data_IF_078767123724
#
_entry.id   IF_078767123724
#
_cell.length_a   1.000
_cell.length_b   1.000
_cell.length_c   1.000
_cell.angle_alpha   90.00
_cell.angle_beta   90.00
_cell.angle_gamma   90.00
#
_symmetry.space_group_name_H-M   'P 1'
#
loop_
_entity.id
_entity.type
_entity.pdbx_description
1 polymer ?
#
# COMPACT_ATOMS: atom_id res chain seq x y z
N UNK A 1 -15.72 13.53 18.04
CA UNK A 1 -16.51 12.85 17.31
C UNK A 1 -18.26 12.09 18.25
N UNK A 2 -19.39 12.46 17.34
CA UNK A 2 -20.30 12.54 18.12
C UNK A 2 -20.65 10.78 18.04
N UNK A 3 -21.77 10.18 18.29
CA UNK A 3 -22.05 8.67 18.73
C UNK A 3 -22.93 8.20 17.29
N UNK A 4 -23.62 9.07 16.59
CA UNK A 4 -24.42 9.41 15.59
C UNK A 4 -23.85 9.53 14.22
N UNK A 5 -22.77 10.20 14.17
CA UNK A 5 -21.87 9.57 13.10
C UNK A 5 -20.86 9.04 12.76
N UNK A 6 -20.55 8.59 13.91
CA UNK A 6 -20.03 7.20 14.05
C UNK A 6 -20.73 5.98 13.44
N UNK A 7 -22.14 6.01 14.23
CA UNK A 7 -22.61 4.99 13.36
C UNK A 7 -23.38 5.26 11.68
N UNK A 8 -23.25 6.23 11.59
CA UNK A 8 -23.21 6.56 10.00
C UNK A 8 -22.69 6.69 9.25
N UNK A 9 -21.15 6.32 9.66
CA UNK A 9 -20.05 6.23 9.06
C UNK A 9 -20.02 4.24 8.97
N UNK A 10 -20.38 3.69 10.46
CA UNK A 10 -20.70 2.64 10.32
C UNK A 10 -21.64 1.93 9.21
N UNK A 11 -22.85 2.58 8.18
CA UNK A 11 -23.74 2.16 7.87
C UNK A 11 -23.26 2.52 6.39
N UNK A 12 -22.37 3.16 6.19
CA UNK A 12 -21.62 2.84 4.67
C UNK A 12 -20.99 2.31 4.31
N UNK A 13 -19.80 2.00 5.86
CA UNK A 13 -19.19 0.77 5.50
C UNK A 13 -19.70 -0.66 5.54
N UNK A 14 -20.68 -0.96 6.22
CA UNK A 14 -21.89 -1.95 6.06
C UNK A 14 -22.03 -2.05 4.48
N UNK A 15 -22.64 -1.63 3.70
CA UNK A 15 -22.88 -1.44 2.22
C UNK A 15 -21.72 -1.69 1.13
N UNK A 16 -20.28 -0.27 1.69
CA UNK A 16 -19.36 -0.34 0.68
C UNK A 16 -18.30 -0.24 1.60
N UNK A 17 -18.24 -1.67 1.88
CA UNK A 17 -16.44 -1.96 2.92
C UNK A 17 -15.39 -0.72 2.13
N UNK A 18 -14.18 -0.97 3.38
CA UNK A 18 -12.86 -0.57 2.83
C UNK A 18 -11.69 -1.09 2.07
N UNK A 19 -11.72 -1.28 0.48
CA UNK A 19 -10.65 -1.59 -0.15
C UNK A 19 -9.28 -0.85 0.11
N UNK A 20 -8.47 -1.76 1.25
CA UNK A 20 -7.15 -0.99 2.43
C UNK A 20 -6.17 -1.32 1.14
N UNK A 21 -5.25 -0.52 0.44
CA UNK A 21 -4.09 -0.71 -0.31
C UNK A 21 -3.04 -0.97 0.41
N UNK A 22 -2.19 -1.58 1.35
CA UNK A 22 -1.06 -1.67 2.30
C UNK A 22 -1.09 -2.07 3.53
N UNK A 23 -1.06 -3.11 3.69
CA UNK A 23 -0.94 -4.25 4.91
C UNK A 23 0.22 -4.73 5.10
N UNK A 24 0.96 -4.84 5.92
CA UNK A 24 2.13 -5.37 6.38
C UNK A 24 1.95 -6.40 7.31
N UNK A 25 0.81 -6.84 7.39
CA UNK A 25 0.92 -7.88 8.48
C UNK A 25 1.53 -9.45 8.05
N UNK A 26 2.02 -9.71 6.84
CA UNK A 26 2.74 -10.84 6.40
C UNK A 26 3.87 -10.46 7.03
N UNK A 27 4.97 -9.35 6.66
CA UNK A 27 5.98 -9.25 7.31
C UNK A 27 6.20 -9.09 8.86
N UNK A 28 5.14 -8.47 9.18
CA UNK A 28 5.41 -8.37 10.75
C UNK A 28 4.97 -9.82 11.46
N UNK A 29 4.49 -10.49 10.99
CA UNK A 29 4.61 -12.29 11.12
C UNK A 29 5.16 -13.10 10.57
N UNK A 30 6.30 -12.33 9.84
CA UNK A 30 7.73 -13.06 9.82
C UNK A 30 8.62 -12.78 10.95
N UNK A 31 8.75 -11.37 11.28
CA UNK A 31 9.00 -11.03 12.08
C UNK A 31 9.42 -11.49 13.40
N UNK A 32 7.74 -11.06 13.97
CA UNK A 32 7.33 -11.58 15.26
C UNK A 32 7.26 -13.12 16.07
N UNK A 33 7.05 -13.98 15.17
CA UNK A 33 6.51 -15.47 14.96
C UNK A 33 7.17 -16.29 13.68
N UNK A 34 8.13 -15.64 12.95
CA UNK A 34 8.42 -16.85 11.73
C UNK A 34 7.16 -17.21 11.37
N UNK A 35 6.46 -16.60 11.14
CA UNK A 35 5.21 -17.03 10.08
C UNK A 35 3.95 -18.15 11.20
N UNK A 36 4.47 -18.40 12.20
CA UNK A 36 3.43 -19.27 12.96
C UNK A 36 2.18 -18.65 13.29
N UNK A 37 1.05 -19.26 12.59
CA UNK A 37 -0.11 -18.83 12.76
C UNK A 37 -0.82 -19.64 14.00
N UNK A 38 -0.24 -20.74 14.73
CA UNK A 38 -0.69 -21.06 16.01
C UNK A 38 -0.08 -20.43 16.68
N UNK A 39 0.98 -19.77 16.76
CA UNK A 39 1.56 -18.87 18.20
C UNK A 39 0.75 -17.47 17.64
N UNK A 40 0.56 -16.84 16.39
CA UNK A 40 -0.74 -15.75 17.16
C UNK A 40 -1.64 -16.19 15.89
N UNK A 41 -2.26 -16.69 16.88
CA UNK A 41 -3.58 -16.80 16.01
C UNK A 41 -4.87 -15.66 15.95
N UNK A 42 -4.97 -15.45 14.46
CA UNK A 42 -5.66 -13.82 13.85
C UNK A 42 -7.45 -13.95 14.39
N UNK A 43 -8.06 -14.90 14.69
CA UNK A 43 -9.38 -14.87 15.27
C UNK A 43 -9.39 -14.06 17.20
N UNK A 44 -8.23 -14.16 17.59
CA UNK A 44 -7.84 -13.35 19.26
C UNK A 44 -7.37 -12.15 18.94
N UNK A 45 -7.28 -11.52 20.01
CA UNK A 45 -7.25 -10.06 20.45
C UNK A 45 -5.61 -9.97 20.31
N UNK A 46 -4.96 -9.27 19.28
CA UNK A 46 -3.70 -8.84 18.63
C UNK A 46 -2.79 -7.88 19.18
N UNK A 47 -4.43 -6.86 19.94
CA UNK A 47 -3.99 -5.23 19.57
C UNK A 47 -2.13 -4.77 20.82
N UNK A 48 -1.88 -5.83 21.58
CA UNK A 48 -0.68 -6.09 22.12
C UNK A 48 0.84 -5.60 21.34
N UNK A 49 0.26 -5.96 20.22
CA UNK A 49 1.39 -6.80 18.93
C UNK A 49 1.09 -6.25 17.68
N UNK A 50 -0.30 -6.38 17.19
CA UNK A 50 -0.08 -6.46 16.28
C UNK A 50 -1.37 -4.74 15.86
N UNK A 51 -1.60 -4.39 14.63
CA UNK A 51 -2.60 -3.18 14.19
C UNK A 51 -3.68 -4.05 13.95
N UNK A 52 -3.59 -5.42 13.13
CA UNK A 52 -4.10 -6.12 12.56
C UNK A 52 -4.68 -7.50 13.25
N UNK A 53 -6.27 -7.72 13.32
CA UNK A 53 -6.81 -9.08 13.58
C UNK A 53 -7.89 -9.04 13.04
N UNK A 54 -8.49 -10.22 12.67
CA UNK A 54 -10.31 -10.36 12.00
C UNK A 54 -10.98 -9.53 12.87
N UNK A 55 -11.21 -9.86 14.07
CA UNK A 55 -12.14 -9.11 14.69
C UNK A 55 -12.17 -7.31 14.38
N UNK A 56 -10.78 -6.98 14.55
CA UNK A 56 -10.30 -5.47 14.32
C UNK A 56 -10.93 -5.42 12.72
N UNK A 57 -10.71 -6.05 11.82
CA UNK A 57 -10.96 -5.72 10.35
C UNK A 57 -12.02 -5.22 10.17
N UNK A 58 -12.43 -6.31 10.80
CA UNK A 58 -14.95 -6.32 10.53
C UNK A 58 -15.06 -4.95 11.58
N UNK A 59 -14.66 -4.60 12.95
CA UNK A 59 -15.26 -3.80 13.20
C UNK A 59 -14.58 -2.00 12.61
N UNK A 60 -13.40 -2.13 11.76
CA UNK A 60 -13.35 -1.21 10.58
C UNK A 60 -13.78 -0.71 9.98
N UNK A 61 -14.66 -2.04 9.23
CA UNK A 61 -15.76 -2.26 7.44
C UNK A 61 -14.32 -2.19 6.59
N UNK A 62 -13.53 -3.46 6.99
CA UNK A 62 -12.46 -3.91 6.36
C UNK A 62 -13.49 -4.82 5.33
N UNK A 63 -13.04 -4.89 3.65
CA UNK A 63 -13.96 -5.90 2.91
C UNK A 63 -12.94 -6.16 1.90
N UNK A 64 -12.11 -5.66 1.91
CA UNK A 64 -11.03 -5.90 0.93
C UNK A 64 -9.64 -5.30 1.43
N UNK A 65 -8.46 -6.36 1.40
CA UNK A 65 -7.47 -5.86 1.88
C UNK A 65 -6.29 -6.20 0.89
N UNK A 66 -5.49 -5.38 0.06
CA UNK A 66 -4.05 -5.73 -0.39
C UNK A 66 -3.00 -6.18 0.64
N UNK A 67 -2.90 -7.26 1.00
CA UNK A 67 -1.42 -7.91 1.78
C UNK A 67 -0.16 -7.46 1.45
N UNK A 68 0.40 -6.59 1.57
CA UNK A 68 1.79 -6.48 1.07
C UNK A 68 2.61 -7.57 1.25
N UNK A 69 3.32 -8.19 0.05
CA UNK A 69 4.48 -9.41 0.13
C UNK A 69 5.73 -8.74 0.50
N UNK A 70 6.06 -7.31 0.88
CA UNK A 70 6.89 -7.08 1.22
C UNK A 70 8.42 -7.38 1.35
N UNK A 71 9.61 -7.10 1.17
CA UNK A 71 10.68 -7.58 1.55
C UNK A 71 11.59 -6.69 1.49
N UNK A 72 12.97 -6.22 2.33
CA UNK A 72 13.54 -5.09 2.74
C UNK A 72 14.54 -5.05 1.12
N UNK A 73 14.88 -3.76 0.53
CA UNK A 73 15.75 -3.51 -0.36
C UNK A 73 17.35 -4.37 -0.19
N UNK A 74 17.37 -4.23 1.00
CA UNK A 74 18.72 -4.99 1.24
C UNK A 74 18.64 -6.14 0.70
N UNK A 75 17.82 -6.93 0.76
CA UNK A 75 17.75 -8.50 0.02
C UNK A 75 17.35 -7.84 -1.61
N UNK A 76 18.74 -8.25 -2.17
CA UNK A 76 18.91 -8.66 -3.62
C UNK A 76 18.94 -10.10 -4.45
N UNK A 77 19.25 -10.44 -5.58
CA UNK A 77 19.09 -11.65 -6.69
C UNK A 77 18.00 -12.80 -5.86
N UNK A 78 18.48 -13.50 -5.74
CA UNK A 78 17.77 -14.83 -5.82
C UNK A 78 16.73 -14.99 -4.61
N UNK A 79 17.57 -14.35 -3.32
CA UNK A 79 17.86 -14.00 -2.11
C UNK A 79 16.14 -13.19 -1.34
N UNK A 80 15.81 -11.91 -2.36
CA UNK A 80 14.84 -11.71 -2.31
C UNK A 80 13.20 -11.49 -3.25
N UNK A 81 13.60 -13.03 -4.44
CA UNK A 81 12.32 -13.62 -4.90
C UNK A 81 12.48 -14.78 -4.12
N UNK A 82 12.93 -15.12 -3.25
CA UNK A 82 13.29 -16.37 -2.48
C UNK A 82 11.78 -15.61 -1.19
N UNK A 83 12.50 -14.42 -0.62
CA UNK A 83 11.63 -14.00 0.19
C UNK A 83 10.24 -13.42 0.21
N UNK A 84 9.97 -12.87 -1.11
CA UNK A 84 8.61 -12.56 -1.55
C UNK A 84 8.18 -13.82 -1.69
N UNK A 85 8.64 -15.05 -2.30
CA UNK A 85 7.45 -16.36 -2.04
C UNK A 85 7.17 -17.00 -0.72
N UNK A 86 8.09 -16.42 0.02
CA UNK A 86 7.43 -16.80 1.97
C UNK A 86 6.89 -16.11 2.12
N UNK A 87 6.75 -14.80 1.47
CA UNK A 87 5.55 -13.98 1.79
C UNK A 87 3.98 -14.33 1.49
N UNK A 88 4.41 -14.70 0.05
CA UNK A 88 2.92 -14.99 -0.89
C UNK A 88 2.17 -16.37 -0.07
N UNK A 89 3.25 -17.60 0.60
CA UNK A 89 3.00 -18.38 0.87
C UNK A 89 2.56 -18.45 2.28
N UNK A 90 2.60 -17.45 2.92
CA UNK A 90 2.24 -17.17 4.34
C UNK A 90 0.29 -16.17 3.92
N UNK A 91 0.34 -16.13 3.13
CA UNK A 91 -1.11 -15.01 2.80
C UNK A 91 -1.62 -15.98 2.14
N UNK A 92 -1.59 -16.70 1.57
CA UNK A 92 -2.06 -18.22 0.79
C UNK A 92 -2.48 -18.96 2.23
N UNK A 93 -1.29 -19.34 3.34
CA UNK A 93 -2.01 -20.15 4.47
C UNK A 93 -3.32 -19.73 5.32
N UNK A 94 -2.55 -18.13 5.43
CA UNK A 94 -3.53 -17.66 6.47
C UNK A 94 -5.03 -17.42 5.62
N UNK A 95 -4.77 -17.30 3.91
CA UNK A 95 -6.47 -17.20 3.82
C UNK A 95 -7.10 -19.13 3.70
N UNK A 96 -6.47 -19.42 3.64
CA UNK A 96 -6.61 -21.26 3.57
C UNK A 96 -7.05 -21.41 5.41
N UNK A 97 -6.39 -21.33 6.49
CA UNK A 97 -6.43 -20.95 7.86
C UNK A 97 -7.80 -20.45 8.12
N UNK A 98 -8.45 -19.51 7.93
CA UNK A 98 -9.41 -18.86 8.21
C UNK A 98 -10.57 -18.25 7.05
N UNK A 99 -10.98 -19.43 6.40
CA UNK A 99 -11.96 -19.41 5.22
C UNK A 99 -13.30 -18.80 5.47
N UNK A 100 -13.90 -18.61 6.51
CA UNK A 100 -14.81 -18.14 7.18
C UNK A 100 -15.01 -16.63 7.42
N UNK A 101 -13.57 -15.55 7.14
CA UNK A 101 -13.56 -14.85 7.14
C UNK A 101 -12.60 -14.11 5.73
N UNK A 102 -11.99 -14.67 5.68
CA UNK A 102 -11.03 -14.59 4.21
C UNK A 102 -11.53 -15.14 3.05
N UNK A 103 -11.81 -14.36 1.92
CA UNK A 103 -11.30 -15.20 0.79
C UNK A 103 -10.04 -14.44 -0.15
N UNK A 104 -9.06 -15.49 -0.70
CA UNK A 104 -7.76 -15.04 -1.88
C UNK A 104 -8.74 -14.57 -2.72
N UNK A 105 -8.71 -13.64 -3.55
CA UNK A 105 -9.27 -12.43 -4.39
C UNK A 105 -8.13 -12.45 -5.74
N UNK A 106 -8.85 -12.96 -6.63
CA UNK A 106 -7.68 -12.29 -7.93
C UNK A 106 -7.98 -11.64 -8.95
N UNK A 107 -9.70 -11.05 -9.22
CA UNK A 107 -10.01 -10.48 -9.95
C UNK A 107 -11.10 -9.24 -9.31
N UNK A 108 -11.31 -7.96 -10.13
CA UNK A 108 -12.90 -7.44 -9.54
C UNK A 108 -13.73 -8.00 -9.40
N UNK A 109 -14.02 -9.34 -9.64
CA UNK A 109 -15.30 -9.95 -9.77
C UNK A 109 -15.43 -10.77 -8.04
N UNK A 110 -13.96 -11.04 -7.91
CA UNK A 110 -13.78 -11.64 -6.86
C UNK A 110 -13.82 -10.94 -5.50
N UNK A 111 -13.17 -9.90 -5.31
CA UNK A 111 -13.64 -8.90 -4.74
C UNK A 111 -14.97 -8.52 -4.45
N UNK A 112 -16.04 -8.34 -5.56
CA UNK A 112 -17.76 -8.48 -5.71
C UNK A 112 -18.22 -9.01 -4.77
N UNK A 113 -17.68 -10.74 -4.85
CA UNK A 113 -17.79 -11.96 -4.52
C UNK A 113 -17.53 -12.04 -3.20
N UNK A 114 -16.88 -11.75 -2.30
CA UNK A 114 -16.01 -11.73 -1.11
C UNK A 114 -17.31 -10.86 -0.44
N UNK A 115 -17.44 -9.88 -0.77
CA UNK A 115 -18.31 -8.56 -0.26
C UNK A 115 -19.88 -9.30 0.21
N UNK A 116 -20.54 -9.49 -1.25
CA UNK A 116 -21.73 -10.92 -1.15
C UNK A 116 -22.17 -11.43 -0.04
N UNK A 117 -20.41 -12.22 0.07
CA UNK A 117 -20.44 -13.75 1.16
C UNK A 117 -20.00 -12.90 2.54
N UNK A 118 -20.10 -11.93 2.61
CA UNK A 118 -19.59 -11.28 4.01
C UNK A 118 -18.00 -11.56 4.69
N UNK A 119 -17.10 -11.88 3.37
CA UNK A 119 -15.57 -12.20 3.53
C UNK A 119 -14.56 -11.03 3.18
N UNK A 120 -13.83 -11.07 3.72
CA UNK A 120 -12.40 -9.92 3.32
C UNK A 120 -12.25 -10.49 2.35
N UNK A 121 -12.26 -10.18 0.90
CA UNK A 121 -11.01 -9.97 -0.06
C UNK A 121 -9.32 -9.93 0.37
N UNK A 122 -8.74 -10.90 -0.01
CA UNK A 122 -7.59 -11.11 0.49
C UNK A 122 -6.93 -10.91 -1.00
N UNK A 123 -6.35 -10.08 -1.38
CA UNK A 123 -5.36 -9.67 -2.43
C UNK A 123 -3.21 -9.58 -2.23
N UNK A 124 -3.22 -9.72 -2.97
CA UNK A 124 -1.56 -9.35 -2.95
C UNK A 124 -0.99 -8.71 -3.73
N UNK A 125 -0.33 -7.72 -2.98
CA UNK A 125 0.77 -6.74 -3.79
C UNK A 125 2.43 -6.96 -3.30
N UNK A 126 3.15 -7.18 -4.15
CA UNK A 126 4.62 -6.58 -4.00
C UNK A 126 5.28 -5.56 -4.04
N UNK A 127 6.03 -5.21 -2.77
CA UNK A 127 6.57 -3.83 -2.59
C UNK A 127 8.18 -3.55 -3.02
N UNK A 128 8.31 -3.52 -4.01
CA UNK A 128 9.80 -3.00 -4.62
C UNK A 128 9.94 -3.65 -5.58
N UNK A 129 10.48 -3.37 -6.76
CA UNK A 129 11.00 -3.77 -7.96
C UNK A 129 12.13 -5.02 -7.77
N UNK A 130 12.47 -4.97 -6.75
CA UNK A 130 13.94 -5.37 -6.51
C UNK A 130 13.25 -7.13 -6.10
N UNK A 131 12.23 -7.22 -5.69
CA UNK A 131 11.17 -8.70 -6.01
C UNK A 131 11.23 -9.60 -7.18
N UNK A 132 11.57 -8.85 -8.21
CA UNK A 132 11.21 -9.97 -9.24
C UNK A 132 12.59 -10.10 -9.68
N UNK A 133 14.00 -9.68 -9.24
CA UNK A 133 15.43 -9.67 -9.27
C UNK A 133 15.55 -9.24 -11.43
N UNK A 134 15.42 -7.98 -11.79
CA UNK A 134 15.02 -7.55 -13.20
C UNK A 134 14.75 -8.75 -13.82
N UNK A 135 13.75 -9.57 -13.64
CA UNK A 135 13.15 -10.88 -14.04
C UNK A 135 11.80 -10.80 -14.95
N UNK A 136 11.80 -10.07 -16.50
CA UNK A 136 10.15 -10.08 -16.52
C UNK A 136 9.50 -11.62 -16.52
N UNK A 137 10.15 -12.76 -16.89
CA UNK A 137 9.42 -13.90 -16.70
C UNK A 137 9.46 -14.36 -15.11
N UNK A 138 10.06 -13.98 -13.75
CA UNK A 138 10.20 -13.77 -12.23
C UNK A 138 8.76 -12.90 -12.26
N UNK A 139 8.79 -11.90 -12.90
CA UNK A 139 7.14 -10.66 -12.36
C UNK A 139 5.76 -11.53 -12.99
N UNK A 140 6.32 -12.69 -14.35
CA UNK A 140 5.05 -12.94 -14.87
C UNK A 140 4.50 -14.06 -13.64
N UNK A 141 5.76 -14.84 -13.15
CA UNK A 141 5.29 -15.79 -12.20
C UNK A 141 4.98 -15.24 -10.63
N UNK A 142 5.24 -13.92 -10.08
CA UNK A 142 4.46 -13.54 -9.08
C UNK A 142 3.17 -13.52 -9.29
N UNK A 143 2.96 -12.91 -10.65
CA UNK A 143 1.19 -12.39 -11.11
C UNK A 143 0.58 -13.81 -11.24
N UNK A 144 1.16 -14.71 -11.39
CA UNK A 144 0.51 -16.07 -11.41
C UNK A 144 0.37 -16.89 -10.05
N UNK A 145 1.24 -16.46 -9.71
CA UNK A 145 1.15 -16.71 -7.91
C UNK A 145 0.05 -15.74 -6.82
N UNK A 146 -0.58 -14.74 -7.75
CA UNK A 146 -1.96 -14.44 -7.62
C UNK A 146 -1.43 -12.49 -6.76
N UNK A 147 -0.34 -12.10 -7.13
CA UNK A 147 0.50 -10.98 -6.81
C UNK A 147 -0.52 -9.51 -7.75
N UNK A 148 -1.02 -9.01 -7.90
CA UNK A 148 -1.78 -7.82 -8.22
C UNK A 148 -1.08 -6.62 -8.29
N UNK A 149 -0.16 -5.84 -7.39
CA UNK A 149 0.03 -4.73 -7.77
C UNK A 149 2.01 -5.30 -7.38
N UNK A 150 2.49 -3.97 -8.09
CA UNK A 150 3.57 -4.31 -7.71
C UNK A 150 4.75 -2.73 -7.41
N UNK A 151 4.69 -2.35 -6.29
CA UNK A 151 5.61 -0.91 -6.09
C UNK A 151 6.86 -1.01 -6.84
N UNK A 152 7.32 -0.04 -7.76
CA UNK A 152 8.41 -0.14 -8.43
C UNK A 152 9.32 0.09 -7.98
N UNK A 153 9.73 0.54 -6.87
CA UNK A 153 10.71 0.39 -5.77
C UNK A 153 10.11 0.57 -4.68
N UNK A 154 10.92 0.21 -3.66
CA UNK A 154 10.98 0.67 -1.89
C UNK A 154 11.49 2.11 -1.85
N UNK A 155 12.05 1.95 -0.29
CA UNK A 155 12.89 2.85 -0.23
C UNK A 155 14.33 3.22 -1.12
N UNK A 156 14.98 2.28 -1.77
CA UNK A 156 15.75 2.43 -2.44
C UNK A 156 16.00 1.88 -4.06
N UNK A 157 16.54 2.75 -4.87
CA UNK A 157 16.73 2.68 -6.23
C UNK A 157 16.87 0.96 -6.83
N UNK A 158 16.13 0.62 -7.49
CA UNK A 158 16.52 -0.51 -8.04
C UNK A 158 17.27 0.07 -9.46
N UNK A 159 18.18 -1.20 -10.37
CA UNK A 159 18.32 -0.81 -11.37
C UNK A 159 18.02 -0.68 -12.79
N UNK A 160 16.42 -0.33 -12.57
CA UNK A 160 15.87 0.59 -13.82
C UNK A 160 14.69 1.09 -13.47
N UNK A 161 14.50 1.79 -12.03
CA UNK A 161 13.52 3.19 -11.58
C UNK A 161 13.97 3.50 -10.55
N UNK A 162 13.96 4.98 -10.41
CA UNK A 162 14.24 6.11 -8.89
C UNK A 162 13.20 5.63 -7.74
N UNK A 163 13.65 5.48 -6.65
CA UNK A 163 13.01 5.94 -5.28
C UNK A 163 13.00 6.91 -4.93
N UNK A 164 11.97 7.53 -4.41
CA UNK A 164 11.76 8.93 -3.78
C UNK A 164 13.05 9.37 -2.21
N UNK A 165 13.58 8.38 -1.55
CA UNK A 165 14.17 8.54 -0.65
C UNK A 165 15.62 8.49 -1.04
N UNK A 166 16.11 7.96 -2.25
CA UNK A 166 17.48 7.97 -2.32
C UNK A 166 17.63 8.92 -3.56
N UNK A 167 19.12 8.92 -3.83
CA UNK A 167 19.80 9.81 -4.52
C UNK A 167 19.90 9.45 -5.94
N UNK A 168 19.17 10.01 -7.08
CA UNK A 168 18.73 10.18 -8.41
C UNK A 168 19.71 9.81 -9.21
N UNK A 169 19.49 8.47 -9.90
CA UNK A 169 20.33 7.54 -10.92
C UNK A 169 19.80 7.94 -12.35
N UNK A 170 18.83 7.47 -12.48
CA UNK A 170 18.16 7.35 -14.29
C UNK A 170 17.41 8.55 -14.40
N UNK A 171 17.29 9.16 -13.61
CA UNK A 171 16.03 10.02 -13.67
C UNK A 171 14.59 9.67 -13.81
N UNK A 172 14.44 8.80 -13.42
CA UNK A 172 13.13 7.83 -13.93
C UNK A 172 12.61 6.33 -13.48
N UNK A 173 12.16 6.04 -15.27
CA UNK A 173 12.43 4.76 -15.55
C UNK A 173 13.20 4.97 -16.71
N UNK A 174 14.26 3.66 -16.21
CA UNK A 174 15.00 3.18 -17.99
C UNK A 174 14.10 2.16 -18.64
N UNK A 175 15.22 2.25 -20.04
CA UNK A 175 14.11 1.61 -21.33
C UNK A 175 13.94 0.19 -20.56
N UNK A 176 14.53 -0.29 -19.58
CA UNK A 176 14.05 -1.96 -18.51
C UNK A 176 12.70 -1.38 -18.44
N UNK A 177 13.18 -0.25 -17.41
CA UNK A 177 11.63 0.21 -16.50
C UNK A 177 10.53 -0.06 -16.90
N UNK A 178 10.42 0.89 -18.57
CA UNK A 178 9.46 1.04 -19.34
C UNK A 178 8.80 -0.05 -19.84
N UNK A 179 9.39 -1.18 -19.92
CA UNK A 179 9.62 -2.70 -20.30
C UNK A 179 8.66 -3.06 -19.36
N UNK A 180 9.01 -3.03 -17.82
CA UNK A 180 8.41 -3.69 -16.60
C UNK A 180 7.32 -2.99 -16.84
N UNK A 181 6.82 -1.88 -16.54
CA UNK A 181 4.96 -1.22 -16.77
C UNK A 181 4.40 -1.57 -18.14
N UNK A 182 5.06 -2.27 -19.45
CA UNK A 182 4.36 -2.70 -20.45
C UNK A 182 4.39 -3.82 -20.29
N UNK A 183 5.01 -4.86 -19.53
CA UNK A 183 4.53 -5.97 -19.24
C UNK A 183 3.32 -6.61 -18.21
N UNK A 184 3.44 -5.58 -17.34
CA UNK A 184 2.40 -5.28 -15.96
C UNK A 184 1.11 -5.11 -16.62
N UNK A 185 1.04 -3.97 -17.60
CA UNK A 185 -0.22 -4.08 -18.08
C UNK A 185 -0.85 -4.74 -18.98
N UNK A 186 0.53 -5.92 -19.77
CA UNK A 186 0.08 -6.80 -20.47
C UNK A 186 -0.46 -8.01 -19.85
N UNK A 187 0.12 -8.04 -18.67
CA UNK A 187 -0.48 -9.24 -17.33
C UNK A 187 -1.88 -8.32 -16.52
N UNK A 188 -1.76 -7.60 -16.29
CA UNK A 188 -3.03 -7.08 -15.61
C UNK A 188 -2.66 -6.66 -14.27
N UNK A 189 -1.43 -6.54 -13.75
CA UNK A 189 -0.85 -6.22 -12.77
C UNK A 189 -0.95 -4.84 -12.15
N UNK A 190 -1.62 -4.20 -11.39
CA UNK A 190 -1.52 -2.69 -11.59
C UNK A 190 -0.10 -2.03 -11.02
N UNK A 191 0.56 -1.12 -11.77
CA UNK A 191 1.64 -0.47 -11.48
C UNK A 191 1.49 0.50 -10.25
N UNK A 192 2.51 0.01 -9.26
CA UNK A 192 2.23 0.94 -8.02
C UNK A 192 3.23 2.08 -7.72
N UNK A 193 2.55 3.01 -7.66
CA UNK A 193 3.88 4.07 -7.76
C UNK A 193 3.82 5.02 -6.48
N UNK A 194 3.41 4.30 -5.36
CA UNK A 194 3.98 4.46 -3.67
C UNK A 194 5.31 4.30 -3.69
N UNK A 195 6.14 4.93 -3.04
CA UNK A 195 7.38 4.71 -3.12
C UNK A 195 8.66 5.53 -3.72
N UNK A 196 8.29 5.54 -5.24
CA UNK A 196 8.98 5.86 -7.01
C UNK A 196 9.61 7.36 -6.63
N UNK A 197 10.62 8.03 -7.66
CA UNK A 197 10.65 9.24 -7.33
C UNK A 197 9.42 10.11 -8.09
N UNK A 198 9.60 11.10 -8.01
CA UNK A 198 8.52 12.18 -8.96
C UNK A 198 8.90 12.19 -10.66
N UNK A 199 10.01 12.05 -11.11
CA UNK A 199 9.72 11.40 -12.33
C UNK A 199 9.52 10.48 -12.63
N UNK A 200 9.81 9.26 -12.09
CA UNK A 200 9.31 8.14 -12.05
C UNK A 200 8.25 8.05 -12.16
N UNK A 201 7.25 8.34 -10.97
CA UNK A 201 5.74 8.56 -11.39
C UNK A 201 5.18 9.22 -12.50
N UNK A 202 6.13 10.17 -13.25
CA UNK A 202 5.76 10.81 -14.39
C UNK A 202 6.09 9.92 -15.12
N UNK A 203 7.23 8.87 -15.47
CA UNK A 203 7.07 8.06 -16.52
C UNK A 203 6.49 6.87 -16.91
N UNK A 204 6.15 6.44 -15.57
CA UNK A 204 4.72 5.60 -15.47
C UNK A 204 3.62 5.80 -15.94
N UNK A 205 3.40 7.11 -15.23
CA UNK A 205 2.21 7.32 -16.16
C UNK A 205 1.69 7.78 -18.07
N UNK A 206 3.14 8.26 -18.22
CA UNK A 206 3.18 8.10 -19.98
C UNK A 206 2.90 6.85 -20.39
N UNK A 207 4.19 5.82 -19.49
CA UNK A 207 4.06 4.19 -20.28
C UNK A 207 2.65 3.59 -20.21
N UNK A 208 1.95 3.85 -19.29
CA UNK A 208 1.34 2.62 -18.92
C UNK A 208 -0.23 3.12 -19.54
N UNK A 209 -1.17 2.11 -20.19
CA UNK A 209 -1.86 1.94 -20.88
C UNK A 209 -2.92 1.33 -20.31
N UNK A 210 -2.78 1.15 -18.41
CA UNK A 210 -3.70 0.77 -17.81
C UNK A 210 -3.81 1.94 -16.67
N UNK A 211 -5.38 1.93 -15.73
CA UNK A 211 -5.24 2.52 -14.42
C UNK A 211 -3.79 2.34 -13.80
N UNK A 212 -3.15 3.47 -13.04
CA UNK A 212 -2.24 3.09 -11.88
C UNK A 212 -2.45 3.19 -10.31
N UNK A 213 -1.52 2.79 -9.98
CA UNK A 213 -2.23 2.93 -7.96
C UNK A 213 -1.26 3.14 -7.57
N UNK A 214 -1.45 4.18 -6.33
CA UNK A 214 -0.65 4.21 -5.23
C UNK A 214 -1.16 3.72 -3.89
N UNK A 215 -0.46 2.80 -3.71
CA UNK A 215 -1.01 1.70 -2.81
C UNK A 215 -1.29 2.88 -1.26
N UNK A 216 -0.47 3.37 -1.35
CA UNK A 216 -0.09 4.40 0.41
C UNK A 216 0.55 5.51 -0.12
N UNK A 217 0.09 6.49 -0.14
CA UNK A 217 0.68 7.55 -0.60
C UNK A 217 -0.22 9.03 -0.23
N UNK A 218 0.04 9.82 0.15
CA UNK A 218 -0.90 11.29 0.41
C UNK A 218 -0.42 12.51 -0.42
N UNK A 219 -1.15 13.36 -0.42
CA UNK A 219 -0.57 14.41 -0.75
C UNK A 219 0.75 15.08 -0.66
N UNK A 220 1.62 15.97 -1.16
CA UNK A 220 2.78 16.82 -0.88
C UNK A 220 2.68 18.11 -1.07
N UNK A 221 1.71 18.39 -1.60
CA UNK A 221 0.66 19.97 -1.36
C UNK A 221 0.94 20.68 0.26
N UNK A 222 -0.04 19.32 1.17
CA UNK A 222 -0.48 19.59 2.22
C UNK A 222 1.08 19.35 3.08
N UNK A 223 2.05 17.97 3.24
CA UNK A 223 2.97 17.56 3.89
C UNK A 223 4.36 17.89 2.80
N UNK A 224 5.16 18.28 2.34
CA UNK A 224 6.05 18.55 1.76
C UNK A 224 7.27 16.93 2.00
N UNK A 225 6.90 16.12 1.59
CA UNK A 225 7.88 14.99 2.15
C UNK A 225 7.81 13.82 0.74
N UNK A 226 9.04 13.35 0.32
CA UNK A 226 8.94 12.62 -0.69
C UNK A 226 8.46 11.22 -1.75
N UNK A 227 7.91 10.69 0.05
CA UNK A 227 6.98 9.86 -0.37
C UNK A 227 5.13 9.93 -0.59
N UNK A 228 5.11 11.63 -0.54
CA UNK A 228 4.03 11.98 -1.12
C UNK A 228 3.80 12.57 -2.35
N UNK A 229 2.16 12.45 -3.43
CA UNK A 229 2.85 12.64 -4.60
C UNK A 229 2.09 14.55 -4.82
N UNK A 230 2.88 14.75 -5.76
CA UNK A 230 2.82 15.66 -6.34
C UNK A 230 1.53 16.06 -7.04
N UNK A 231 1.13 17.35 -6.80
CA UNK A 231 -0.30 18.17 -7.74
C UNK A 231 -0.28 17.74 -8.89
N UNK A 232 0.94 17.91 -10.00
CA UNK A 232 1.11 17.25 -11.32
C UNK A 232 0.70 16.15 -11.64
N UNK A 233 1.09 14.93 -10.46
CA UNK A 233 0.94 13.82 -10.78
C UNK A 233 -0.29 13.27 -10.10
N UNK A 234 -1.13 13.96 -9.52
CA UNK A 234 -2.49 13.73 -8.79
C UNK A 234 -3.42 14.16 -9.82
N UNK A 235 -3.10 15.09 -10.36
CA UNK A 235 -4.10 15.91 -11.77
C UNK A 235 -3.88 14.72 -13.21
N UNK A 236 -2.77 13.98 -13.20
CA UNK A 236 -2.56 13.29 -14.19
C UNK A 236 -3.77 11.88 -14.03
N UNK A 237 -4.09 12.15 -13.02
CA UNK A 237 -4.84 10.83 -12.78
C UNK A 237 -6.51 10.37 -13.58
N UNK A 238 -6.88 11.45 -13.65
CA UNK A 238 -7.97 11.69 -14.37
C UNK A 238 -7.79 10.95 -16.02
N UNK A 239 -6.84 11.10 -16.63
CA UNK A 239 -6.25 11.13 -17.99
C UNK A 239 -5.85 9.33 -17.87
N UNK A 240 -5.49 9.11 -16.94
CA UNK A 240 -4.96 7.63 -16.63
C UNK A 240 -6.22 7.08 -16.35
N UNK A 241 -6.88 6.98 -15.00
CA UNK A 241 -7.90 6.20 -14.62
C UNK A 241 -7.24 5.95 -13.47
N UNK A 242 -6.37 5.90 -13.04
CA UNK A 242 -5.63 5.18 -11.87
C UNK A 242 -5.91 5.99 -10.28
N UNK A 243 -5.61 5.56 -9.45
CA UNK A 243 -6.28 5.84 -7.83
C UNK A 243 -5.48 6.15 -6.77
N UNK A 244 -5.44 7.02 -6.04
CA UNK A 244 -4.47 7.31 -4.72
C UNK A 244 -4.75 7.10 -3.75
N UNK A 245 -4.09 6.09 -3.09
CA UNK A 245 -4.76 5.63 -1.96
C UNK A 245 -4.49 6.55 -0.55
N UNK A 246 -4.48 7.51 0.25
CA UNK A 246 -4.13 7.95 0.96
C UNK A 246 -3.58 7.19 2.43
N UNK A 247 -2.26 7.11 2.48
CA UNK A 247 -2.10 6.49 4.15
C UNK A 247 -1.54 7.17 5.12
N UNK A 248 -1.72 6.82 6.02
CA UNK A 248 -1.65 7.30 7.89
C UNK A 248 -0.13 7.35 8.15
N UNK A 249 0.53 7.09 7.73
CA UNK A 249 1.95 7.39 7.86
C UNK A 249 2.45 8.70 8.91
N UNK A 250 2.62 9.00 9.95
CA UNK A 250 2.36 10.15 10.67
C UNK A 250 3.61 11.37 10.00
N UNK A 251 4.73 11.09 10.00
CA UNK A 251 5.67 11.48 9.33
C UNK A 251 5.62 12.32 7.52
N UNK A 252 4.55 11.50 7.13
CA UNK A 252 4.07 11.63 5.63
C UNK A 252 2.99 12.43 5.61
N UNK A 253 2.03 12.74 6.76
CA UNK A 253 0.91 13.39 6.99
C UNK A 253 0.86 14.78 7.29
N UNK A 254 1.59 14.91 8.44
CA UNK A 254 2.09 15.94 8.72
C UNK A 254 3.47 16.21 9.51
N UNK A 255 4.16 17.81 8.81
CA UNK A 255 5.07 18.23 9.11
C UNK A 255 5.87 18.13 10.05
N UNK A 256 5.32 18.37 11.27
CA UNK A 256 6.16 18.69 12.18
C UNK A 256 6.22 17.03 12.52
N UNK A 257 6.15 16.18 12.20
CA UNK A 257 6.17 14.77 12.60
C UNK A 257 7.39 14.58 11.74
N UNK A 258 8.01 15.03 10.53
CA UNK A 258 9.15 14.71 9.62
C UNK A 258 10.74 14.69 10.66
N UNK A 259 10.76 16.33 10.82
CA UNK A 259 12.05 16.07 11.97
C UNK A 259 12.23 14.91 12.76
N UNK A 260 11.27 15.05 13.44
CA UNK A 260 10.97 14.39 14.56
C UNK A 260 11.68 13.24 14.51
N UNK A 261 10.65 12.12 13.48
CA UNK A 261 11.21 11.14 13.27
C UNK A 261 12.74 10.78 12.52
N UNK A 262 13.15 11.53 11.12
CA UNK A 262 14.26 11.38 10.73
C UNK A 262 15.21 11.57 12.55
N UNK A 263 15.15 12.88 13.22
CA UNK A 263 16.11 12.53 14.73
C UNK A 263 15.70 10.83 15.59
N UNK A 264 14.78 10.84 15.57
CA UNK A 264 14.38 9.19 15.51
C UNK A 264 15.19 8.09 15.35
N UNK A 265 15.18 7.73 13.66
CA UNK A 265 16.13 6.90 12.79
C UNK A 265 17.20 7.29 13.21
N UNK A 266 17.60 8.18 12.96
CA UNK A 266 19.12 8.71 13.30
C UNK A 266 19.72 8.16 15.08
N UNK A 267 18.82 8.04 15.72
CA UNK A 267 18.97 7.76 16.66
C UNK A 267 18.98 6.25 17.12
N UNK A 268 17.85 5.60 16.64
CA UNK A 268 17.95 4.44 16.38
C UNK A 268 19.45 3.77 15.82
N UNK A 269 19.91 4.24 14.58
CA UNK A 269 21.06 3.74 14.09
C UNK A 269 22.68 3.81 14.41
N UNK A 270 22.40 5.19 15.17
CA UNK A 270 23.37 5.41 16.16
C UNK A 270 23.42 4.21 17.44
N UNK A 271 22.54 3.69 17.60
CA UNK A 271 22.17 2.84 19.00
C UNK A 271 22.42 1.38 18.23
N UNK A 272 22.72 0.89 16.63
CA UNK A 272 23.01 0.12 15.80
C UNK A 272 21.83 -0.69 15.86
N UNK A 273 20.51 -0.31 15.62
CA UNK A 273 19.54 -0.63 15.26
C UNK A 273 19.02 -0.04 13.86
N UNK A 274 18.32 -0.73 13.10
CA UNK A 274 17.56 -0.52 12.31
C UNK A 274 15.94 0.45 12.36
N UNK A 275 15.86 1.41 12.31
CA UNK A 275 14.24 2.01 12.17
C UNK A 275 13.41 1.25 12.34
N UNK A 276 13.20 0.03 11.92
CA UNK A 276 12.55 -0.62 11.66
C UNK A 276 12.26 -2.01 12.19
N UNK A 277 13.03 -1.92 13.41
CA UNK A 277 13.42 -3.09 14.35
C UNK A 277 12.70 -3.27 15.47
N UNK A 278 11.46 -4.04 15.56
CA UNK A 278 10.32 -4.13 16.53
C UNK A 278 10.99 -4.42 17.98
N UNK A 279 11.95 -5.52 17.92
CA UNK A 279 12.73 -6.03 19.25
C UNK A 279 12.62 -5.31 20.22
N UNK A 280 12.19 -6.06 21.74
CA UNK A 280 12.18 -5.34 23.00
C UNK A 280 13.47 -4.34 23.07
N UNK A 281 14.58 -4.48 22.57
CA UNK A 281 15.85 -3.22 22.76
C UNK A 281 15.60 -2.69 22.36
N UNK A 282 14.97 -2.27 20.58
CA UNK A 282 15.27 -1.14 19.78
C UNK A 282 14.12 -0.86 20.30
N UNK A 283 12.87 -0.76 21.04
CA UNK A 283 11.99 -0.20 21.25
C UNK A 283 12.21 0.21 22.62
N UNK A 284 13.36 -0.22 23.45
CA UNK A 284 13.47 0.80 24.54
C UNK A 284 14.01 2.09 24.58
N UNK A 285 15.18 1.49 23.09
CA UNK A 285 15.76 3.06 22.77
C UNK A 285 14.92 3.83 22.54
N UNK A 286 14.10 3.52 21.02
CA UNK A 286 12.92 4.40 21.06
C UNK A 286 12.04 5.49 21.81
N UNK A 287 11.70 4.03 23.08
CA UNK A 287 11.25 4.96 24.17
C UNK A 287 11.97 5.71 24.67
N UNK A 288 12.70 5.84 25.01
CA UNK A 288 13.80 6.37 25.95
C UNK A 288 13.94 7.94 24.80
N UNK A 289 14.09 8.12 23.77
CA UNK A 289 14.00 9.18 22.74
C UNK A 289 12.53 9.80 22.79
N UNK A 290 11.77 9.27 22.78
CA UNK A 290 10.15 10.02 22.77
C UNK A 290 9.92 10.77 23.98
N UNK A 291 10.81 10.15 25.40
CA UNK A 291 10.64 10.69 26.34
C UNK A 291 11.02 11.94 26.95
N UNK A 292 12.19 11.96 26.01
CA UNK A 292 13.03 13.52 25.91
C UNK A 292 12.76 14.34 24.88
N UNK A 293 12.05 13.68 24.40
CA UNK A 293 11.34 14.66 22.77
C UNK A 293 9.65 13.71 21.93
N UNK A 294 8.94 14.97 22.89
CA UNK A 294 7.44 13.91 22.96
C UNK A 294 7.36 14.13 21.43
N UNK A 295 6.83 12.94 20.88
CA UNK A 295 6.21 12.72 19.35
C UNK A 295 4.99 13.67 19.17
N UNK A 296 5.22 14.19 18.05
CA UNK A 296 3.86 15.01 17.39
C UNK A 296 2.93 14.02 17.00
N UNK A 297 1.69 14.02 17.28
CA UNK A 297 0.68 13.11 17.19
C UNK A 297 -0.45 13.73 15.86
N UNK A 298 -0.10 12.95 14.93
CA UNK A 298 -1.05 13.41 13.74
C UNK A 298 -2.34 12.60 14.35
N UNK A 299 -3.50 12.94 13.50
CA UNK A 299 -4.87 12.80 13.56
C UNK A 299 -5.50 12.28 12.52
N UNK A 300 -7.06 11.85 13.03
CA UNK A 300 -7.69 11.81 11.87
C UNK A 300 -8.03 12.95 10.71
N UNK A 301 -8.03 13.91 11.58
CA UNK A 301 -7.72 15.15 11.20
C UNK A 301 -6.68 15.44 10.02
N UNK A 302 -5.53 15.58 10.29
CA UNK A 302 -4.82 14.97 8.83
C UNK A 302 -4.85 14.51 8.34
N UNK A 303 -5.01 13.71 7.77
CA UNK A 303 -5.28 12.04 6.80
C UNK A 303 -6.48 13.08 6.37
N UNK A 304 -7.25 14.02 7.02
CA UNK A 304 -9.03 14.42 6.22
C UNK A 304 -8.45 15.70 5.68
N UNK A 305 -7.55 16.20 5.63
CA UNK A 305 -7.06 17.33 5.19
C UNK A 305 -6.08 16.94 3.84
N UNK A 306 -5.28 15.97 3.72
CA UNK A 306 -4.81 15.45 2.52
C UNK A 306 -6.13 14.58 1.54
N UNK A 307 -6.84 14.30 1.95
CA UNK A 307 -8.13 13.50 1.10
C UNK A 307 -8.76 14.88 0.24
N UNK A 308 -9.38 15.98 1.40
CA UNK A 308 -9.84 16.89 1.02
C UNK A 308 -8.99 17.49 -0.45
N UNK A 309 -7.84 17.59 -0.43
CA UNK A 309 -6.71 18.10 -1.12
C UNK A 309 -6.56 17.38 -2.28
N UNK A 310 -6.42 15.50 -1.93
CA UNK A 310 -6.13 15.05 -3.22
C UNK A 310 -7.60 15.06 -4.04
N UNK A 311 -8.83 14.77 -3.32
CA UNK A 311 -10.65 15.14 -4.07
C UNK A 311 -10.42 16.16 -4.81
N UNK A 312 -9.67 17.61 -4.41
CA UNK A 312 -9.80 18.79 -5.30
C UNK A 312 -8.94 18.72 -6.67
N UNK A 313 -7.47 17.48 -6.61
CA UNK A 313 -6.70 17.47 -7.78
C UNK A 313 -6.88 16.82 -8.54
N UNK A 314 -7.13 15.41 -7.54
CA UNK A 314 -7.10 14.29 -8.82
C UNK A 314 -8.39 13.80 -8.85
N UNK A 315 -9.69 14.59 -8.09
CA UNK A 315 -10.89 14.38 -8.31
C UNK A 315 -11.44 12.99 -7.77
N UNK A 316 -12.74 12.59 -7.15
CA UNK A 316 -13.82 11.35 -6.03
C UNK A 316 -12.99 10.49 -6.35
N UNK A 317 -12.62 10.16 -7.94
CA UNK A 317 -13.20 8.89 -8.64
C UNK A 317 -11.32 8.23 -8.64
N UNK A 318 -10.63 9.08 -8.42
CA UNK A 318 -9.13 9.07 -8.25
C UNK A 318 -8.65 8.90 -6.94
N UNK A 319 -9.43 8.16 -5.79
CA UNK A 319 -8.94 8.68 -4.96
C UNK A 319 -9.14 7.35 -3.80
N UNK A 320 -8.49 6.92 -2.87
CA UNK A 320 -9.02 5.31 -2.07
C UNK A 320 -8.03 5.40 -0.65
N UNK A 321 -7.97 4.60 0.32
CA UNK A 321 -7.33 4.33 1.32
C UNK A 321 -6.55 3.12 1.17
N UNK A 322 -5.21 2.82 1.85
CA UNK A 322 -3.69 2.77 2.39
C UNK A 322 -3.39 2.51 3.10
N UNK A 323 -3.82 2.48 4.50
CA UNK A 323 -3.43 2.74 5.87
C UNK A 323 -1.75 2.28 6.29
N UNK A 324 -1.27 1.67 6.10
CA UNK A 324 -0.16 0.93 6.13
C UNK A 324 -0.02 0.38 7.68
N UNK A 325 -0.92 -0.27 7.82
CA UNK A 325 -1.08 -1.32 9.56
C UNK A 325 0.15 -2.08 9.21
N UNK A 326 0.12 -2.37 10.31
CA UNK A 326 1.96 -3.56 10.75
C UNK A 326 2.98 -2.82 9.58
N UNK A 327 2.89 -1.75 9.17
CA UNK A 327 4.24 -1.57 7.76
C UNK A 327 5.02 -0.37 8.75
N UNK A 328 4.47 0.34 9.43
CA UNK A 328 4.60 1.69 10.66
C UNK A 328 4.55 1.40 11.93
N UNK A 329 5.33 1.57 12.70
CA UNK A 329 5.20 1.70 14.34
C UNK A 329 4.74 3.12 14.94
N UNK A 330 3.92 3.96 14.18
CA UNK A 330 3.51 4.66 14.84
C UNK A 330 1.98 5.24 13.46
N UNK A 331 0.93 5.55 14.29
CA UNK A 331 -0.39 6.26 13.68
C UNK A 331 -0.71 7.04 14.12
N UNK A 332 -1.70 8.01 13.42
CA UNK A 332 -2.97 8.81 13.88
C UNK A 332 -3.61 8.56 14.77
N UNK A 333 -4.29 9.22 16.44
CA UNK A 333 -4.81 8.68 17.06
C UNK A 333 -6.44 9.29 16.56
N UNK A 334 -6.90 8.26 16.92
CA UNK A 334 -8.18 7.97 16.41
C UNK A 334 -7.82 6.80 15.35
N UNK A 335 -7.12 6.46 14.46
CA UNK A 335 -6.65 5.62 13.22
C UNK A 335 -5.60 4.28 13.78
N UNK A 336 -5.39 3.79 14.98
CA UNK A 336 -4.43 3.68 16.19
C UNK A 336 -4.10 2.04 15.68
N UNK A 337 -5.24 1.51 15.17
CA UNK A 337 -5.14 0.26 14.40
C UNK A 337 -6.41 0.22 13.18
N UNK A 338 -6.40 -1.37 12.66
CA UNK A 338 -7.49 -1.48 11.45
C UNK A 338 -9.07 -1.44 11.90
N UNK A 339 -9.63 -1.02 12.96
CA UNK A 339 -10.83 -0.90 13.74
C UNK A 339 -10.91 0.83 13.67
N UNK A 340 -9.66 1.47 12.88
CA UNK A 340 -10.31 3.27 13.12
C UNK A 340 -10.69 3.51 11.98
N UNK A 341 -11.23 3.03 10.87
CA UNK A 341 -11.98 3.36 9.41
C UNK A 341 -12.77 4.36 9.48
N UNK A 342 -14.12 3.56 10.55
CA UNK A 342 -15.46 4.25 10.98
C UNK A 342 -14.95 5.92 11.04
N UNK A 343 -14.07 6.41 12.33
CA UNK A 343 -13.62 7.39 12.76
C UNK A 343 -13.07 8.31 11.44
N UNK A 344 -12.13 8.16 10.63
CA UNK A 344 -11.79 8.54 9.39
C UNK A 344 -13.23 9.33 8.84
N UNK A 345 -14.27 7.82 8.29
CA UNK A 345 -15.32 8.47 7.35
C UNK A 345 -16.20 9.14 8.29
N UNK A 346 -16.27 9.06 9.86
CA UNK A 346 -16.83 9.76 10.08
C UNK A 346 -16.39 11.51 10.55
N UNK A 347 -15.10 11.81 9.92
CA UNK A 347 -14.62 12.99 10.31
C UNK A 347 -14.42 13.39 8.90
N UNK A 348 -15.08 12.77 7.45
CA UNK A 348 -14.98 13.18 6.18
C UNK A 348 -16.85 13.59 6.00
N UNK A 349 -17.48 12.81 6.86
CA UNK A 349 -19.10 12.94 6.72
C UNK A 349 -19.64 14.37 7.16
N UNK A 350 -18.58 14.82 8.63
CA UNK A 350 -18.49 15.96 9.31
C UNK A 350 -18.05 17.05 8.22
N UNK A 351 -17.32 16.98 7.67
CA UNK A 351 -16.67 17.80 6.16
C UNK A 351 -17.29 17.57 4.50
N UNK A 352 -18.65 17.05 5.02
CA UNK A 352 -19.84 17.63 3.85
C UNK A 352 -19.49 16.17 3.15
N UNK A 353 -18.60 15.06 3.44
CA UNK A 353 -18.79 14.51 1.83
C UNK A 353 -19.85 13.68 1.69
N UNK A 354 -20.37 13.35 0.77
CA UNK A 354 -21.56 12.35 0.16
C UNK A 354 -21.04 11.30 0.71
N UNK A 355 -22.13 9.92 1.10
CA UNK A 355 -22.35 8.77 1.36
C UNK A 355 -22.00 7.66 0.08
N UNK A 356 -22.50 8.48 -1.68
CA UNK A 356 -21.55 8.35 -2.53
C UNK A 356 -20.37 8.42 -3.06
N UNK A 357 -19.88 9.73 -2.31
CA UNK A 357 -18.28 9.98 -2.28
C UNK A 357 -17.56 8.93 -1.58
N UNK A 358 -18.13 8.61 -0.52
CA UNK A 358 -17.10 7.88 0.18
C UNK A 358 -17.45 6.09 0.22
N UNK A 359 -18.46 5.86 -0.64
CA UNK A 359 -18.72 4.72 -1.52
C UNK A 359 -17.32 4.56 -2.65
N UNK A 360 -17.02 5.49 -3.36
CA UNK A 360 -16.18 5.58 -4.28
C UNK A 360 -14.93 5.30 -3.70
N UNK A 361 -14.63 6.42 -2.37
CA UNK A 361 -13.35 6.48 -1.85
C UNK A 361 -12.42 5.09 -0.78
N UNK A 362 -13.88 3.92 -0.35
CA UNK A 362 -14.19 2.77 0.23
C UNK A 362 -13.85 1.61 -0.97
N UNK A 363 -14.81 1.67 -1.69
CA UNK A 363 -14.93 0.09 -2.27
C UNK A 363 -14.62 0.79 -3.83
N UNK A 364 -15.45 1.57 -4.75
CA UNK A 364 -15.78 1.31 -6.18
C UNK A 364 -14.76 2.08 -6.71
N UNK A 365 -13.82 2.97 -6.48
CA UNK A 365 -12.74 3.45 -7.17
C UNK A 365 -11.44 2.29 -7.13
N UNK A 366 -11.56 1.49 -6.04
CA UNK A 366 -10.27 0.05 -5.97
C UNK A 366 -11.06 -0.97 -7.35
N UNK A 367 -12.19 -1.39 -7.10
CA UNK A 367 -12.61 -2.50 -7.79
C UNK A 367 -12.73 -2.06 -9.11
N UNK A 368 -13.20 -0.41 -9.78
CA UNK A 368 -12.84 -0.18 -11.16
C UNK A 368 -11.35 -0.12 -11.95
N UNK A 369 -10.47 0.15 -10.66
CA UNK A 369 -8.77 0.50 -11.32
C UNK A 369 -8.73 -1.35 -11.58
N UNK A 370 -8.87 -2.05 -10.74
CA UNK A 370 -8.43 -3.27 -11.18
C UNK A 370 -9.42 -4.27 -12.19
N UNK A 371 -10.63 -3.83 -12.53
CA UNK A 371 -11.74 -4.22 -13.55
C UNK A 371 -10.95 -3.82 -15.22
N UNK A 372 -10.45 -2.16 -14.81
CA UNK A 372 -9.46 -1.71 -16.02
C UNK A 372 -8.69 -2.04 -16.54
N UNK A 373 -7.85 -2.31 -15.70
CA UNK A 373 -6.49 -3.32 -15.45
C UNK A 373 -6.39 -4.76 -16.17
N UNK A 374 -7.59 -5.86 -15.91
CA UNK A 374 -7.69 -6.87 -16.41
C UNK A 374 -8.54 -6.71 -17.81
N UNK A 375 -9.15 -5.55 -18.13
CA UNK A 375 -9.57 -5.16 -19.62
C UNK A 375 -8.60 -4.87 -20.32
N UNK A 376 -7.84 -3.86 -19.61
CA UNK A 376 -6.61 -3.71 -20.62
C UNK A 376 -5.35 -4.78 -20.76
N UNK A 377 -5.48 -5.86 -20.10
CA UNK A 377 -4.76 -6.81 -20.10
C UNK A 377 -5.30 -8.39 -21.57
N UNK A 378 -6.56 -8.16 -21.53
CA UNK A 378 -7.39 -8.46 -22.29
C UNK A 378 -6.76 -8.92 -23.34
N UNK A 379 -6.77 -7.10 -23.82
CA UNK A 379 -6.54 -6.51 -24.86
C UNK A 379 -4.89 -6.82 -25.63
N UNK A 380 -4.31 -6.69 -24.55
CA UNK A 380 -3.09 -6.52 -24.91
C UNK A 380 -2.38 -7.68 -25.08
N UNK A 381 -3.11 -8.83 -24.42
CA UNK A 381 -2.57 -10.45 -24.51
C UNK A 381 -2.82 -10.91 -25.64
N UNK A 382 -4.15 -9.99 -26.50
CA UNK A 382 -4.52 -11.02 -27.67
C UNK A 382 -3.81 -10.17 -28.96
N UNK A 383 -3.13 -8.80 -28.49
CA UNK A 383 -2.35 -7.58 -29.51
C UNK A 383 -0.87 -8.89 -29.34
N UNK A 384 -0.08 -9.03 -28.04
CA UNK A 384 1.36 -9.29 -28.38
C UNK A 384 1.41 -10.51 -27.52
N UNK A 385 2.15 -11.28 -27.52
CA UNK A 385 2.78 -12.27 -26.72
C UNK A 385 3.99 -11.14 -25.58
N UNK A 386 4.37 -12.57 -24.55
CA UNK A 386 4.88 -11.62 -23.59
C UNK A 386 6.34 -11.50 -24.02
N UNK A 387 6.83 -10.08 -22.74
CA UNK A 387 7.74 -10.13 -23.46
C UNK A 387 9.21 -10.59 -22.90
N UNK A 388 10.33 -10.94 -23.57
CA UNK A 388 11.59 -11.59 -23.30
C UNK A 388 12.79 -10.37 -23.30
N UNK A 389 12.65 -9.58 -23.62
CA UNK A 389 13.27 -8.59 -23.38
C UNK A 389 14.52 -8.88 -22.07
N UNK A 390 15.27 -8.59 -21.82
CA UNK A 390 16.49 -8.26 -20.51
C UNK A 390 16.92 -7.18 -20.54
N UNK A 391 17.37 -6.72 -19.13
CA UNK A 391 17.39 -5.42 -18.98
C UNK A 391 18.52 -5.24 -19.69
N UNK A 392 20.22 -6.32 -20.09
CA UNK A 392 21.05 -5.81 -20.63
C UNK A 392 20.72 -5.63 -21.64
N UNK A 393 19.91 -5.99 -22.42
CA UNK A 393 19.62 -5.69 -24.25
C UNK A 393 18.91 -4.48 -24.49
N UNK A 394 18.32 -3.89 -23.44
CA UNK A 394 17.23 -2.20 -22.88
C UNK A 394 18.49 -1.26 -22.16
N UNK A 395 18.81 -1.53 -21.36
CA UNK A 395 19.94 -0.73 -20.94
C UNK A 395 21.20 -0.37 -20.82
N UNK A 396 21.83 -1.89 -21.52
CA UNK A 396 23.00 -2.00 -21.78
C UNK A 396 23.50 -2.85 -20.27
N UNK A 397 24.75 -2.93 -20.58
CA UNK A 397 25.84 -4.00 -19.29
C UNK A 397 25.63 -3.37 -17.81
#
# INVERSE_FOLDING_TARGET
MTPELIERARAVLRTTPVVDGHNDLPWAMRAQAGYDLDAVDLTADQSHRLHTDLGRLRAGGVGAQFWSVFVPAELSGDDAVSATLEQIDFVRAMTERYPEHLRLALTADDLESAREEGRIASLMGAEGGHSVNSSLATLRALHALGVRYLTLTHNSNVPWADAATDEPVHGGLTRFGEEVVREMNRLGMLVDLSHVSADTMRDALRVSEAPVLFSHSSSRAICDHPRNVPDDVLAALSGNGGVAMATFVPMFVRADAIEWTYAADANMTAHGFSPFDTSAAATAVQQAFAADRPRPVATVADVADHLDHMREVAGIDHIGIGGDFDGTPFLPAGLDDVAGYPVLIAELLRRDWSEADLAKLTWHNAVRVLREAETVARRLRAERGPSIATREQLDGA
#
